data_IF_084087305941
#
_entry.id   IF_084087305941
#
_cell.length_a   1.000
_cell.length_b   1.000
_cell.length_c   1.000
_cell.angle_alpha   90.00
_cell.angle_beta   90.00
_cell.angle_gamma   90.00
#
_symmetry.space_group_name_H-M   'P 1'
#
loop_
_entity.id
_entity.type
_entity.pdbx_description
1 polymer ?
#
# COMPACT_ATOMS: atom_id res chain seq x y z
N UNK A 1 -13.46 14.89 14.49
CA UNK A 1 -11.87 15.07 13.15
C UNK A 1 -13.39 14.23 12.05
N UNK A 2 -12.86 14.30 10.27
CA UNK A 2 -13.76 13.05 9.92
C UNK A 2 -14.13 11.87 10.49
N UNK A 3 -13.01 11.38 10.81
CA UNK A 3 -13.05 9.65 11.43
C UNK A 3 -14.31 10.22 12.17
N UNK A 4 -14.83 10.51 13.19
CA UNK A 4 -15.91 10.60 14.19
C UNK A 4 -17.35 11.32 13.76
N UNK A 5 -17.50 11.43 12.00
CA UNK A 5 -18.75 11.64 11.52
C UNK A 5 -19.24 10.22 11.18
N UNK A 6 -20.26 10.32 11.29
CA UNK A 6 -21.65 9.27 10.73
C UNK A 6 -21.59 9.00 9.42
N UNK A 7 -20.16 8.19 9.14
CA UNK A 7 -20.00 7.90 7.80
C UNK A 7 -20.55 7.24 6.76
N UNK A 8 -22.28 6.42 7.18
CA UNK A 8 -23.05 6.04 6.32
C UNK A 8 -24.02 7.08 6.16
N UNK A 9 -24.20 7.77 6.91
CA UNK A 9 -25.05 9.26 6.15
C UNK A 9 -24.17 10.26 5.44
N UNK A 10 -23.21 10.53 5.53
CA UNK A 10 -21.83 11.33 4.72
C UNK A 10 -22.12 10.24 3.14
N UNK A 11 -21.26 8.90 3.14
CA UNK A 11 -21.71 8.38 1.80
C UNK A 11 -22.75 8.25 1.31
N UNK A 12 -23.82 8.20 2.00
CA UNK A 12 -25.53 8.25 1.37
C UNK A 12 -25.72 9.08 0.56
N UNK A 13 -25.36 10.69 0.81
CA UNK A 13 -25.41 11.66 0.55
C UNK A 13 -24.33 11.86 -0.92
N UNK A 14 -22.65 11.48 -1.10
CA UNK A 14 -21.88 11.32 -1.54
C UNK A 14 -21.74 10.41 -3.05
N UNK A 15 -22.43 8.92 -2.52
CA UNK A 15 -22.42 7.56 -3.52
C UNK A 15 -22.71 8.29 -5.05
N UNK A 16 -24.10 9.40 -5.03
CA UNK A 16 -24.30 9.51 -6.12
C UNK A 16 -23.53 10.25 -7.28
N UNK A 17 -22.15 10.88 -6.66
CA UNK A 17 -21.46 11.68 -7.39
C UNK A 17 -19.87 11.14 -7.26
N UNK A 18 -19.86 9.53 -7.12
CA UNK A 18 -18.62 8.98 -6.93
C UNK A 18 -18.49 7.87 -8.52
N UNK A 19 -19.71 7.73 -8.67
CA UNK A 19 -19.65 6.77 -9.83
C UNK A 19 -19.41 5.42 -9.59
N UNK A 20 -18.67 4.76 -10.21
CA UNK A 20 -18.59 3.14 -9.47
C UNK A 20 -18.00 2.28 -8.72
N UNK A 21 -18.54 2.70 -7.55
CA UNK A 21 -18.23 2.44 -6.01
C UNK A 21 -17.70 0.59 -5.90
N UNK A 22 -16.38 0.54 -6.14
CA UNK A 22 -16.13 -1.29 -6.26
C UNK A 22 -15.39 -1.29 -4.87
N UNK A 23 -15.48 -2.52 -4.14
CA UNK A 23 -15.06 -2.61 -3.13
C UNK A 23 -14.89 -4.67 -3.13
N UNK A 24 -13.73 -4.96 -3.49
CA UNK A 24 -13.46 -6.34 -3.46
C UNK A 24 -12.26 -6.72 -3.07
N UNK A 25 -11.84 -8.16 -2.21
CA UNK A 25 -10.57 -8.94 -1.88
C UNK A 25 -9.65 -8.78 -3.04
N UNK A 26 -8.47 -8.50 -2.99
CA UNK A 26 -7.39 -8.94 -3.84
C UNK A 26 -6.50 -9.63 -2.74
N UNK A 27 -5.25 -11.01 -3.62
CA UNK A 27 -4.69 -11.50 -2.59
C UNK A 27 -3.08 -11.22 -3.22
N UNK A 28 -3.14 -9.54 -3.78
CA UNK A 28 -1.89 -8.79 -3.73
C UNK A 28 -1.23 -8.37 -2.59
N UNK A 29 0.21 -8.46 -2.34
CA UNK A 29 1.00 -7.78 -1.10
C UNK A 29 2.22 -7.23 -2.11
N UNK A 30 2.72 -6.39 -1.03
CA UNK A 30 3.95 -5.85 -1.60
C UNK A 30 5.32 -6.13 -2.23
N UNK A 31 4.87 -7.86 -1.36
CA UNK A 31 6.24 -8.70 -2.01
C UNK A 31 5.98 -9.67 -3.40
N UNK A 32 4.69 -9.13 -4.09
CA UNK A 32 3.99 -10.53 -4.63
C UNK A 32 5.04 -10.66 -6.26
N UNK A 33 5.08 -9.32 -6.61
CA UNK A 33 5.47 -9.50 -7.69
C UNK A 33 6.98 -8.36 -7.62
N UNK A 34 7.67 -8.70 -6.68
CA UNK A 34 8.53 -8.20 -6.63
C UNK A 34 9.78 -8.36 -7.42
N UNK A 35 10.68 -8.07 -7.92
CA UNK A 35 12.04 -8.81 -9.01
C UNK A 35 13.39 -7.94 -8.68
N UNK A 36 14.16 -8.23 -7.68
CA UNK A 36 15.42 -7.34 -7.33
C UNK A 36 16.46 -7.60 -8.76
N UNK A 37 16.78 -6.75 -9.97
CA UNK A 37 17.20 -6.84 -11.15
C UNK A 37 18.44 -6.25 -10.79
N UNK A 38 18.53 -5.65 -9.62
CA UNK A 38 19.94 -5.10 -9.29
C UNK A 38 20.55 -5.12 -7.62
N UNK A 39 20.62 -6.55 -7.71
CA UNK A 39 21.27 -6.68 -6.02
C UNK A 39 21.95 -6.02 -5.64
N UNK A 40 21.45 -5.27 -4.12
CA UNK A 40 22.38 -4.10 -3.89
C UNK A 40 22.50 -2.66 -3.93
N UNK A 41 21.78 -2.53 -5.22
CA UNK A 41 21.32 -1.00 -5.48
C UNK A 41 20.16 -0.63 -4.88
N UNK A 42 18.85 -1.55 -4.21
CA UNK A 42 17.70 -1.35 -3.46
C UNK A 42 17.45 -1.93 -2.11
N UNK A 43 16.56 -2.17 -1.54
CA UNK A 43 16.42 -2.71 -0.69
C UNK A 43 16.23 -3.53 -0.40
N UNK A 44 17.36 -4.38 -0.33
CA UNK A 44 18.43 -5.63 -0.07
C UNK A 44 17.63 -6.29 1.05
N UNK A 45 17.71 -7.87 1.25
CA UNK A 45 16.83 -8.88 1.63
C UNK A 45 17.46 -8.50 3.43
N UNK A 46 18.07 -7.62 4.34
CA UNK A 46 18.13 -6.72 5.26
C UNK A 46 17.02 -6.12 5.41
N UNK A 47 16.36 -4.93 4.94
CA UNK A 47 15.24 -4.32 4.90
C UNK A 47 13.89 -4.62 4.45
N UNK A 48 14.05 -5.90 3.75
CA UNK A 48 12.16 -6.39 3.83
C UNK A 48 12.04 -7.23 4.77
N UNK A 49 10.80 -7.21 4.70
CA UNK A 49 10.21 -8.36 6.18
C UNK A 49 9.27 -9.50 5.25
N UNK A 50 9.54 -10.31 4.88
CA UNK A 50 8.87 -11.54 4.36
C UNK A 50 8.04 -12.10 5.05
N UNK A 51 8.37 -12.22 6.59
CA UNK A 51 7.28 -12.85 7.59
C UNK A 51 5.94 -12.05 7.39
N UNK A 52 6.47 -10.80 7.79
CA UNK A 52 4.71 -9.54 7.67
C UNK A 52 5.00 -8.82 6.55
N UNK A 53 4.11 -9.20 4.97
CA UNK A 53 4.43 -8.46 4.00
C UNK A 53 3.66 -7.09 4.15
N UNK A 54 3.08 -7.14 5.03
CA UNK A 54 2.58 -5.88 5.13
C UNK A 54 3.13 -4.69 5.82
N UNK A 55 4.09 -4.81 6.16
CA UNK A 55 5.31 -4.26 7.01
C UNK A 55 5.70 -2.72 5.82
N UNK A 56 5.99 -1.70 6.95
CA UNK A 56 6.11 -0.51 5.98
C UNK A 56 7.28 -0.66 5.36
N UNK A 57 8.29 -1.22 5.30
CA UNK A 57 9.33 -1.68 5.07
C UNK A 57 9.57 -2.24 3.99
N UNK A 58 8.46 -3.17 3.60
CA UNK A 58 8.02 -3.58 1.81
C UNK A 58 7.64 -2.75 1.18
N UNK A 59 7.24 -1.54 2.01
CA UNK A 59 6.56 -0.67 0.78
C UNK A 59 7.31 0.91 0.56
N UNK A 60 8.53 1.16 1.37
CA UNK A 60 9.62 1.85 1.09
C UNK A 60 9.75 1.78 -0.29
N UNK A 61 10.46 2.84 -1.37
CA UNK A 61 11.27 2.69 -2.33
C UNK A 61 12.44 2.94 -1.87
N UNK A 62 13.45 2.67 -1.93
CA UNK A 62 15.30 2.61 -1.73
C UNK A 62 14.95 3.87 -2.47
N UNK A 63 15.07 5.27 -1.19
CA UNK A 63 15.89 6.65 -2.05
C UNK A 63 17.20 6.36 -2.79
N UNK A 64 18.01 6.38 -3.58
CA UNK A 64 19.32 6.85 -4.03
C UNK A 64 19.94 7.75 -2.61
N UNK A 65 20.58 6.96 -2.14
CA UNK A 65 21.83 7.66 -1.27
C UNK A 65 22.75 8.76 -1.94
N UNK A 66 22.61 9.92 -1.59
CA UNK A 66 23.61 10.69 -2.28
C UNK A 66 24.93 9.98 -1.70
N UNK A 67 25.95 9.76 -2.92
CA UNK A 67 27.27 10.23 -2.50
C UNK A 67 27.87 10.93 -1.85
#
# INVERSE_FOLDING_TARGET
>A
VPDDLPYEDVLKVAYPYLGTFHSAAVDWDPLMTRNDLFPGFGNGPTRLDPADPWQFANFIVPTPRAV
#
